data_IF_481383211089
#
_entry.id   IF_481383211089
#
_cell.length_a   1.000
_cell.length_b   1.000
_cell.length_c   1.000
_cell.angle_alpha   90.00
_cell.angle_beta   90.00
_cell.angle_gamma   90.00
#
_symmetry.space_group_name_H-M   'P 1'
#
loop_
_entity.id
_entity.type
_entity.pdbx_description
1 polymer ?
#
# COMPACT_ATOMS: atom_id res chain seq x y z
N UNK A 1 18.76 22.23 0.73
CA UNK A 1 17.45 21.55 0.46
C UNK A 1 17.90 20.31 -0.54
N UNK A 2 17.71 19.28 0.03
CA UNK A 2 18.29 17.69 -0.88
C UNK A 2 17.49 17.28 -1.77
N UNK A 3 16.85 17.67 -3.16
CA UNK A 3 15.77 17.08 -4.06
C UNK A 3 15.70 15.92 -3.95
N UNK A 4 15.46 14.92 -3.30
CA UNK A 4 15.58 13.40 -4.21
C UNK A 4 14.28 13.36 -5.36
N UNK A 5 14.96 13.36 -6.76
CA UNK A 5 14.62 13.55 -7.83
C UNK A 5 14.49 11.79 -8.11
N UNK A 6 12.96 11.25 -8.09
CA UNK A 6 12.74 10.40 -8.16
C UNK A 6 12.82 10.09 -10.24
N UNK A 7 13.76 9.44 -10.25
CA UNK A 7 14.26 9.41 -11.67
C UNK A 7 13.70 8.19 -12.18
N UNK A 8 12.42 8.11 -12.56
CA UNK A 8 11.77 7.03 -13.33
C UNK A 8 12.03 6.72 -14.73
N UNK A 9 13.49 5.52 -14.96
CA UNK A 9 14.21 5.32 -16.09
C UNK A 9 13.28 3.58 -16.41
N UNK A 10 12.20 3.68 -17.10
CA UNK A 10 11.46 2.48 -17.21
C UNK A 10 11.74 2.73 -18.87
N UNK A 11 12.36 1.53 -19.71
CA UNK A 11 12.29 0.98 -20.82
C UNK A 11 10.99 0.76 -21.21
N UNK A 12 10.32 0.86 -21.77
CA UNK A 12 8.83 0.31 -21.54
C UNK A 12 9.34 -1.17 -22.52
N UNK A 13 9.18 -2.12 -20.92
CA UNK A 13 8.90 -3.73 -20.95
C UNK A 13 7.72 -3.87 -22.23
N UNK A 14 7.53 -4.78 -23.18
CA UNK A 14 6.09 -5.12 -23.79
C UNK A 14 5.00 -5.90 -22.93
N UNK A 15 5.15 -5.06 -21.47
CA UNK A 15 3.78 -5.99 -20.17
C UNK A 15 3.24 -4.94 -19.78
N UNK A 16 2.20 -5.16 -19.03
CA UNK A 16 1.39 -4.01 -18.09
C UNK A 16 2.42 -4.26 -16.90
N UNK A 17 2.93 -2.79 -16.33
CA UNK A 17 4.04 -2.34 -15.84
C UNK A 17 3.02 -1.96 -14.17
N UNK A 18 3.69 -2.84 -13.61
CA UNK A 18 2.71 -3.19 -11.99
C UNK A 18 3.82 -1.93 -11.07
N UNK A 19 3.07 -0.66 -9.71
CA UNK A 19 3.83 -0.35 -8.91
C UNK A 19 3.29 -0.47 -7.62
N UNK A 20 3.83 -1.46 -6.88
CA UNK A 20 3.36 -1.69 -5.74
C UNK A 20 4.14 -0.85 -4.32
N UNK A 21 3.46 0.03 -3.75
CA UNK A 21 3.92 1.17 -2.69
C UNK A 21 3.56 -0.12 -1.00
N UNK A 22 5.20 -0.52 -0.97
CA UNK A 22 5.09 -1.16 0.58
C UNK A 22 5.53 -0.44 1.75
N UNK A 23 4.46 -1.00 2.85
CA UNK A 23 5.04 -0.66 3.97
C UNK A 23 4.04 -0.94 5.30
N UNK A 24 4.35 -0.69 6.26
CA UNK A 24 3.27 -0.59 7.33
C UNK A 24 2.06 -0.10 7.31
N UNK A 25 0.54 -0.37 7.66
CA UNK A 25 -0.55 0.20 7.67
C UNK A 25 -0.29 1.67 8.34
N UNK A 26 0.43 3.00 7.60
CA UNK A 26 0.71 4.05 8.16
C UNK A 26 0.19 5.33 7.22
N UNK A 27 0.15 6.44 7.55
CA UNK A 27 -0.37 7.75 6.69
C UNK A 27 0.70 8.03 5.41
N UNK A 28 2.25 7.45 6.13
CA UNK A 28 2.77 7.57 4.92
C UNK A 28 2.34 6.67 3.45
N UNK A 29 2.21 5.61 3.74
CA UNK A 29 1.51 4.50 2.49
C UNK A 29 0.58 5.27 1.06
N UNK A 30 -0.45 5.27 2.29
CA UNK A 30 -1.39 6.13 1.72
C UNK A 30 -1.08 7.27 1.45
N UNK A 31 -0.66 8.66 1.45
CA UNK A 31 -0.07 9.53 1.05
C UNK A 31 0.44 9.27 -0.15
N UNK A 32 1.38 8.31 -0.41
CA UNK A 32 2.12 7.87 -1.63
C UNK A 32 1.24 7.92 -3.08
N UNK A 33 0.18 6.50 -1.89
CA UNK A 33 -0.67 5.81 -3.07
C UNK A 33 -2.05 7.03 -3.54
N UNK A 34 -2.36 7.74 -2.66
CA UNK A 34 -3.19 9.10 -3.37
C UNK A 34 -2.25 10.24 -3.92
N UNK A 35 -1.22 10.25 -3.85
CA UNK A 35 -0.60 11.10 -4.48
C UNK A 35 -0.29 10.46 -6.31
N UNK A 36 0.25 8.89 -6.37
CA UNK A 36 -0.09 8.36 -7.08
C UNK A 36 -1.22 8.60 -8.26
N UNK A 37 -2.83 8.33 -7.40
CA UNK A 37 -3.58 8.20 -7.84
C UNK A 37 -4.23 9.71 -8.32
N UNK A 38 -3.90 10.75 -8.25
CA UNK A 38 -4.02 12.07 -8.75
C UNK A 38 -3.03 12.11 -10.14
N UNK A 39 -1.75 11.56 -9.86
CA UNK A 39 -1.06 11.70 -10.88
C UNK A 39 -1.72 10.56 -12.47
N UNK A 40 -2.95 10.13 -12.19
CA UNK A 40 -3.48 9.40 -13.03
C UNK A 40 -2.89 7.46 -13.16
N UNK A 41 -2.38 7.55 -12.11
CA UNK A 41 -2.13 5.62 -11.48
C UNK A 41 -3.49 4.81 -10.87
N UNK A 42 -3.50 3.87 -11.81
CA UNK A 42 -5.07 3.15 -11.30
C UNK A 42 -4.59 2.24 -10.54
N UNK A 43 -5.58 2.25 -9.75
CA UNK A 43 -5.35 1.68 -8.35
C UNK A 43 -5.71 0.40 -7.96
N UNK A 44 -6.39 -0.15 -9.55
CA UNK A 44 -7.41 -1.09 -9.41
C UNK A 44 -8.71 -1.63 -8.88
N UNK A 45 -9.76 -2.49 -8.97
CA UNK A 45 -10.64 -2.74 -8.97
C UNK A 45 -11.33 -3.18 -6.90
N UNK A 46 -10.51 -4.00 -6.37
CA UNK A 46 -10.36 -4.35 -5.10
C UNK A 46 -9.48 -3.96 -3.95
N UNK A 47 -9.98 -2.92 -3.89
CA UNK A 47 -9.36 -1.36 -2.75
C UNK A 47 -10.41 -1.95 -1.66
N UNK A 48 -9.80 -1.58 -0.66
CA UNK A 48 -10.24 -1.84 0.67
C UNK A 48 -11.86 -0.88 0.92
N UNK A 49 -12.15 -1.45 1.13
CA UNK A 49 -13.78 -0.46 1.96
C UNK A 49 -13.54 0.01 2.89
N UNK A 50 -14.59 0.83 2.74
CA UNK A 50 -14.28 2.17 4.26
C UNK A 50 -15.35 1.85 5.25
N UNK A 51 -14.45 1.79 6.66
CA UNK A 51 -15.28 1.43 7.74
C UNK A 51 -15.86 2.97 8.56
N UNK A 52 -17.39 2.69 8.88
CA UNK A 52 -17.94 3.91 8.95
C UNK A 52 -17.00 4.26 10.05
N UNK A 53 -17.10 5.92 10.39
CA UNK A 53 -16.84 6.57 11.38
C UNK A 53 -15.25 6.82 11.89
N UNK A 54 -14.54 5.90 10.93
CA UNK A 54 -13.03 5.67 10.51
C UNK A 54 -12.85 6.18 9.24
N UNK A 55 -13.10 5.38 8.38
CA UNK A 55 -12.18 5.98 7.15
C UNK A 55 -13.54 5.50 6.14
N UNK A 56 -14.97 6.41 6.06
CA UNK A 56 -16.12 6.15 4.86
C UNK A 56 -15.77 6.35 3.93
N UNK A 57 -14.30 7.10 3.21
CA UNK A 57 -14.26 7.05 1.92
C UNK A 57 -13.72 5.76 1.10
N UNK A 58 -13.34 4.63 2.16
CA UNK A 58 -12.71 3.47 2.14
C UNK A 58 -10.61 4.22 1.78
N UNK A 59 -9.89 2.81 1.54
CA UNK A 59 -8.41 2.67 1.29
C UNK A 59 -8.23 2.81 0.17
N UNK A 60 -6.75 2.84 -0.04
CA UNK A 60 -5.84 3.22 -1.49
C UNK A 60 -5.49 1.72 -1.92
N UNK A 61 -5.37 0.76 -0.74
CA UNK A 61 -5.21 -0.61 -0.36
C UNK A 61 -6.09 -1.34 -1.38
N UNK A 62 -5.14 -2.11 -2.43
CA UNK A 62 -5.52 -3.02 -2.72
C UNK A 62 -5.62 -4.36 -1.87
N UNK A 63 -6.80 -4.74 -1.06
CA UNK A 63 -6.98 -5.79 -0.46
C UNK A 63 -5.89 -7.39 -0.82
N UNK A 64 -5.97 -8.09 -1.39
CA UNK A 64 -5.57 -9.07 -2.20
C UNK A 64 -3.93 -9.09 -1.57
N UNK A 65 -3.24 -8.10 -2.10
CA UNK A 65 -1.66 -7.03 -1.77
C UNK A 65 -1.83 -6.96 -0.46
N UNK A 66 -2.49 -6.05 0.19
CA UNK A 66 -2.35 -6.08 1.60
C UNK A 66 -2.37 -7.18 2.71
N UNK A 67 -3.17 -8.28 2.11
CA UNK A 67 -3.43 -9.16 3.20
C UNK A 67 -1.96 -10.44 2.75
N UNK A 68 -1.93 -9.96 1.85
CA UNK A 68 -0.29 -10.73 1.44
C UNK A 68 1.12 -10.37 2.45
N UNK A 69 0.59 -8.69 2.31
CA UNK A 69 2.17 -8.71 3.15
C UNK A 69 1.92 -8.52 4.15
N UNK A 70 0.33 -8.62 5.28
CA UNK A 70 0.66 -8.74 6.65
C UNK A 70 0.65 -10.21 7.14
N UNK A 71 0.43 -11.41 6.40
CA UNK A 71 0.59 -13.07 6.32
C UNK A 71 2.31 -13.13 6.19
N UNK A 72 3.05 -12.17 5.25
CA UNK A 72 4.48 -12.11 4.89
C UNK A 72 5.18 -11.95 6.44
N UNK A 73 4.63 -10.48 6.65
CA UNK A 73 5.46 -9.70 8.08
C UNK A 73 4.79 -11.03 9.48
N UNK A 74 3.91 -11.12 9.62
CA UNK A 74 3.01 -12.51 10.50
C UNK A 74 3.99 -13.31 10.68
N UNK A 75 4.88 -14.08 9.26
CA UNK A 75 5.65 -15.20 9.25
C UNK A 75 6.96 -15.15 9.47
N UNK A 76 7.55 -13.40 9.15
CA UNK A 76 8.62 -13.47 9.49
C UNK A 76 8.94 -12.87 10.83
N UNK A 77 7.67 -12.05 11.58
CA UNK A 77 8.28 -11.51 13.17
C UNK A 77 6.87 -12.26 13.86
N UNK A 78 7.03 -13.31 14.31
CA UNK A 78 6.09 -13.80 14.76
C UNK A 78 5.63 -12.86 16.25
N UNK A 79 6.88 -12.09 17.19
CA UNK A 79 6.75 -11.44 18.17
C UNK A 79 6.05 -10.40 18.31
N UNK A 80 6.08 -9.69 17.11
CA UNK A 80 5.27 -8.48 17.01
C UNK A 80 3.85 -8.16 17.07
N UNK A 81 3.49 -9.47 16.58
CA UNK A 81 1.62 -9.58 16.89
C UNK A 81 1.11 -9.23 18.37
N UNK A 82 1.79 -9.84 19.95
CA UNK A 82 1.63 -9.51 20.82
C UNK A 82 1.36 -7.42 20.97
N UNK A 83 2.71 -6.92 20.49
CA UNK A 83 2.31 -5.57 20.36
C UNK A 83 1.62 -4.86 19.66
N UNK A 84 0.75 -5.09 18.55
CA UNK A 84 -0.49 -4.60 17.41
C UNK A 84 -1.35 -4.82 18.01
N UNK A 85 -2.41 -5.81 18.78
CA UNK A 85 -3.45 -6.42 18.62
C UNK A 85 -4.16 -7.09 17.64
N UNK A 86 -3.23 -7.94 16.87
CA UNK A 86 -3.46 -8.68 15.71
C UNK A 86 -3.57 -9.78 16.94
N UNK A 87 -4.84 -10.71 17.26
CA UNK A 87 -5.26 -11.70 17.47
C UNK A 87 -4.55 -13.03 16.84
N UNK A 88 -3.69 -13.75 16.79
CA UNK A 88 -4.30 -14.85 15.99
C UNK A 88 -4.97 -15.81 16.06
#
# INVERSE_FOLDING_TARGET
MNTNSITISSTPALGKQVLVVIGMHRSGTSASTGALQCVGVELGEKLYSGHRDINAKGYFEHSDIADTNDEVILRLCPVMCNRFGLNA
#
